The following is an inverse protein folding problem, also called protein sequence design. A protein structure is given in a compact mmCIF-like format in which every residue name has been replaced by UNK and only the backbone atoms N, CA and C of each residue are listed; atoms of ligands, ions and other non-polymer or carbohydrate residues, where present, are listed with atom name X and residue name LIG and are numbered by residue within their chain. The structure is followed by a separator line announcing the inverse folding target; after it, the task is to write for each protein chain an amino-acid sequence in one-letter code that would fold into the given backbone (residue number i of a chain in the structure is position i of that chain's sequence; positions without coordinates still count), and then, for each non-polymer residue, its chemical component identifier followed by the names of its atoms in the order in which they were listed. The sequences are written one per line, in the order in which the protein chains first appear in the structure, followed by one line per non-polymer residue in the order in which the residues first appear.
data_IF_808195517794
#
_entry.id   IF_808195517794
#
_cell.length_a   1.000
_cell.length_b   1.000
_cell.length_c   1.000
_cell.angle_alpha   90.00
_cell.angle_beta   90.00
_cell.angle_gamma   90.00
#
_symmetry.space_group_name_H-M   'P 1'
#
loop_
_entity.id
_entity.type
_entity.pdbx_description
1 polymer ?
#
# COMPACT_ATOMS: atom_id res chain seq x y z
N UNK A 1 -10.31 -7.42 -4.75
CA UNK A 1 -8.87 -7.06 -5.40
C UNK A 1 -8.45 -5.89 -4.70
N UNK A 2 -7.23 -5.73 -4.48
CA UNK A 2 -6.65 -4.88 -3.89
C UNK A 2 -5.34 -4.17 -5.25
N UNK A 3 -5.52 -2.86 -4.81
CA UNK A 3 -4.42 -2.07 -5.88
C UNK A 3 -3.64 -1.73 -5.24
N UNK A 4 -2.13 -1.56 -6.10
CA UNK A 4 -0.96 -1.38 -5.65
C UNK A 4 -0.70 -0.14 -6.87
N UNK A 5 0.19 1.01 -6.20
CA UNK A 5 1.04 1.28 -6.93
C UNK A 5 2.43 1.69 -6.56
N UNK A 6 3.25 1.57 -7.43
CA UNK A 6 4.80 1.29 -7.34
C UNK A 6 5.35 2.79 -8.73
N UNK A 7 6.38 3.08 -8.38
CA UNK A 7 6.88 4.04 -9.14
C UNK A 7 8.26 2.92 -10.19
N UNK A 8 7.72 3.69 -11.39
CA UNK A 8 8.37 3.06 -12.19
C UNK A 8 10.56 3.35 -12.23
N UNK A 9 10.73 4.70 -11.45
CA UNK A 9 11.87 4.95 -11.41
C UNK A 9 13.00 4.82 -10.34
N UNK A 10 13.67 3.62 -10.44
CA UNK A 10 14.80 3.36 -8.88
C UNK A 10 14.82 4.64 -8.16
N UNK A 11 15.58 6.06 -8.33
CA UNK A 11 15.48 7.33 -7.65
C UNK A 11 14.20 6.83 -6.44
N UNK A 12 12.96 7.35 -7.52
CA UNK A 12 11.52 7.70 -6.71
C UNK A 12 11.31 6.29 -6.20
N UNK A 13 11.48 4.84 -6.05
CA UNK A 13 11.76 3.51 -5.66
C UNK A 13 12.40 4.14 -4.03
N UNK A 14 13.52 4.04 -3.96
CA UNK A 14 14.34 4.45 -2.98
C UNK A 14 13.85 5.19 -1.78
N UNK A 15 13.30 6.46 -2.70
CA UNK A 15 12.96 7.50 -1.80
C UNK A 15 11.44 7.04 -0.97
N UNK A 16 10.90 6.11 -2.28
CA UNK A 16 9.05 5.69 -1.11
C UNK A 16 9.68 4.96 -0.40
N UNK A 17 10.34 3.98 -0.36
CA UNK A 17 11.28 3.50 0.64
C UNK A 17 11.67 4.08 2.15
N UNK A 18 12.37 4.64 1.76
CA UNK A 18 12.93 5.81 2.84
C UNK A 18 11.62 6.81 3.69
N UNK A 19 10.65 7.21 2.84
CA UNK A 19 9.38 7.58 3.12
C UNK A 19 8.44 6.97 3.99
N UNK A 20 8.21 5.81 2.92
CA UNK A 20 6.72 5.40 3.38
C UNK A 20 7.28 4.01 4.30
N UNK A 21 8.70 3.59 3.87
CA UNK A 21 9.11 2.31 4.23
C UNK A 21 8.77 0.74 3.21
N UNK A 22 8.16 1.42 2.42
CA UNK A 22 7.69 0.89 1.59
C UNK A 22 7.45 1.84 -0.06
N UNK A 23 7.87 0.60 -0.87
CA UNK A 23 8.01 0.68 -3.01
C UNK A 23 6.34 0.52 -2.97
N UNK A 24 5.85 -0.46 -2.69
CA UNK A 24 4.43 -0.30 -2.99
C UNK A 24 3.23 0.35 -1.74
N UNK A 25 2.42 1.33 -2.46
CA UNK A 25 1.45 1.65 -1.65
C UNK A 25 -0.47 1.62 -2.33
N UNK A 26 -1.15 1.09 -1.49
CA UNK A 26 -2.55 0.68 -1.43
C UNK A 26 -3.18 1.85 -2.12
N UNK A 27 -3.74 1.37 -3.22
CA UNK A 27 -4.73 2.55 -3.45
C UNK A 27 -6.62 2.17 -3.50
N UNK A 28 -6.86 2.77 -3.29
CA UNK A 28 -8.58 3.27 -3.29
C UNK A 28 -8.89 3.02 -4.56
N UNK A 29 -8.64 3.46 -5.83
CA UNK A 29 -9.11 3.07 -6.83
C UNK A 29 -8.32 3.15 -8.08
N UNK A 30 -8.64 1.50 -8.93
CA UNK A 30 -7.27 1.62 -10.09
C UNK A 30 -6.85 2.16 -11.02
N UNK A 31 -8.44 3.30 -11.28
CA UNK A 31 -7.71 4.21 -12.42
C UNK A 31 -7.24 5.82 -11.60
N UNK A 32 -6.34 6.17 -12.12
CA UNK A 32 -5.92 7.38 -11.90
C UNK A 32 -7.09 8.36 -11.97
N UNK A 33 -7.16 9.53 -11.26
CA UNK A 33 -8.26 10.64 -11.42
C UNK A 33 -7.50 12.16 -11.51
N UNK A 34 -8.32 12.60 -12.65
CA UNK A 34 -7.86 14.01 -12.37
C UNK A 34 -8.10 14.69 -11.47
N UNK A 35 -7.27 15.68 -11.04
CA UNK A 35 -7.45 16.17 -9.12
C UNK A 35 -6.81 17.75 -9.86
N UNK A 36 -7.40 18.79 -9.27
CA UNK A 36 -6.59 19.98 -9.04
C UNK A 36 -6.79 20.26 -7.62
N UNK A 37 -5.14 20.31 -7.56
CA UNK A 37 -4.74 20.36 -6.29
C UNK A 37 -3.62 21.25 -6.19
N UNK A 38 -3.61 22.32 -4.83
CA UNK A 38 -2.93 23.12 -4.71
C UNK A 38 -1.07 23.04 -5.50
N UNK A 39 -0.83 20.98 -4.95
CA UNK A 39 0.33 20.78 -5.13
C UNK A 39 1.02 20.91 -6.24
N UNK A 40 0.24 20.09 -7.26
CA UNK A 40 0.68 20.20 -8.89
C UNK A 40 -0.37 20.48 -9.70
N UNK A 41 -1.05 21.32 -9.05
CA UNK A 41 -2.29 22.11 -9.99
C UNK A 41 -2.91 20.86 -10.62
N UNK A 42 -3.43 20.86 -11.92
CA UNK A 42 -4.36 19.87 -12.80
C UNK A 42 -3.29 18.64 -13.14
N UNK A 43 -3.40 17.78 -12.31
CA UNK A 43 -2.88 16.58 -12.64
C UNK A 43 -3.50 15.20 -12.12
N UNK A 44 -3.10 14.23 -13.12
CA UNK A 44 -3.32 12.62 -12.17
C UNK A 44 -2.81 12.24 -11.21
N UNK A 45 -3.84 11.57 -10.16
CA UNK A 45 -3.36 11.29 -9.15
C UNK A 45 -4.38 10.45 -8.85
N UNK A 46 -3.88 9.12 -8.03
CA UNK A 46 -4.08 7.88 -6.99
C UNK A 46 -4.50 8.42 -5.78
N UNK A 47 -5.66 8.19 -5.38
CA UNK A 47 -6.37 8.24 -3.83
C UNK A 47 -5.52 6.74 -3.13
N UNK A 48 -5.00 6.68 -2.15
CA UNK A 48 -4.74 5.91 -1.26
C UNK A 48 -5.83 5.32 -0.79
N UNK A 49 -5.48 3.93 -0.36
CA UNK A 49 -6.06 3.10 0.71
C UNK A 49 -5.75 3.25 2.02
N UNK A 50 -6.41 4.56 2.60
CA UNK A 50 -6.26 4.85 4.12
C UNK A 50 -6.20 3.80 5.00
N UNK A 51 -7.34 3.07 5.17
CA UNK A 51 -7.41 2.05 5.70
C UNK A 51 -6.81 0.77 5.51
N UNK A 52 -6.08 0.57 4.53
CA UNK A 52 -5.06 -0.45 4.23
C UNK A 52 -3.32 -0.25 4.49
N UNK A 53 -3.29 0.84 5.29
CA UNK A 53 -2.29 1.61 5.84
C UNK A 53 -2.32 1.64 7.13
N UNK A 54 -0.71 0.82 7.80
CA UNK A 54 -0.83 0.75 9.40
C UNK A 54 -0.79 2.19 9.66
N UNK A 55 -1.12 2.51 11.11
CA UNK A 55 -1.28 3.66 11.95
C UNK A 55 0.38 4.12 11.72
N UNK A 56 1.22 3.57 11.96
CA UNK A 56 2.44 3.84 12.12
C UNK A 56 3.06 5.06 11.15
N UNK A 57 2.72 4.29 9.90
CA UNK A 57 3.09 4.95 8.36
C UNK A 57 2.13 5.96 8.45
N UNK A 58 1.34 6.36 8.87
CA UNK A 58 0.31 7.27 8.33
C UNK A 58 1.00 8.38 9.61
N UNK A 59 1.52 8.60 10.71
CA UNK A 59 1.90 9.14 11.25
C UNK A 59 3.52 9.92 10.68
N UNK A 60 4.01 8.97 10.19
CA UNK A 60 5.51 9.29 9.44
C UNK A 60 5.07 9.55 8.03
N UNK A 61 3.92 9.92 7.64
CA UNK A 61 3.29 10.60 6.37
C UNK A 61 2.58 12.02 6.64
N UNK A 62 2.48 11.80 8.19
CA UNK A 62 1.72 12.89 8.97
C UNK A 62 3.10 14.55 8.98
N UNK A 63 4.25 13.61 9.54
CA UNK A 63 5.19 14.43 9.83
C UNK A 63 5.80 14.86 8.97
N UNK A 64 6.02 14.05 7.89
CA UNK A 64 6.86 14.46 6.51
C UNK A 64 6.16 15.77 6.40
N UNK A 65 4.84 15.54 5.78
CA UNK A 65 3.75 16.92 5.70
C UNK A 65 3.49 18.11 6.44
N UNK A 66 3.53 17.65 7.61
CA UNK A 66 4.00 19.27 8.55
C UNK A 66 5.03 20.18 8.20
N UNK A 67 6.46 18.87 7.52
CA UNK A 67 7.53 20.21 7.45
C UNK A 67 7.35 20.42 6.58
N UNK A 68 6.98 19.67 5.39
CA UNK A 68 6.62 20.06 3.81
C UNK A 68 5.65 21.36 3.72
N UNK A 69 4.67 21.08 4.05
CA UNK A 69 3.46 22.42 4.05
C UNK A 69 3.48 23.46 5.29
N UNK A 70 4.34 23.22 5.72
CA UNK A 70 5.01 24.41 7.22
C UNK A 70 3.43 24.13 8.33
N UNK A 71 2.16 23.41 8.65
CA UNK A 71 1.32 22.87 9.20
C UNK A 71 1.53 22.25 10.63
N UNK A 72 0.68 22.17 11.70
CA UNK A 72 1.15 21.78 13.00
C UNK A 72 0.63 19.98 12.60
N UNK A 73 1.97 19.13 13.18
CA UNK A 73 1.50 17.93 12.98
C UNK A 73 -0.05 16.99 13.30
N UNK A 74 -1.11 17.69 14.06
CA UNK A 74 -2.34 17.23 14.12
C UNK A 74 -2.79 17.59 12.69
N UNK A 75 -3.07 18.76 12.02
CA UNK A 75 -3.56 19.19 11.08
C UNK A 75 -2.82 18.22 9.75
N UNK A 76 -2.08 18.29 9.38
CA UNK A 76 -1.17 16.76 8.75
C UNK A 76 -1.83 15.39 8.97
N UNK A 77 -1.80 15.32 10.31
CA UNK A 77 -2.15 13.91 10.60
C UNK A 77 -3.93 13.72 10.36
N UNK A 78 -4.69 14.75 10.15
CA UNK A 78 -6.04 14.50 9.91
C UNK A 78 -6.38 14.79 8.89
N UNK A 79 -5.49 15.49 7.95
CA UNK A 79 -5.30 15.32 6.46
C UNK A 79 -4.84 14.48 5.98
N UNK A 80 -3.79 13.51 6.10
CA UNK A 80 -3.55 11.89 5.64
C UNK A 80 -4.58 11.33 5.73
N UNK A 81 -5.41 11.06 7.35
CA UNK A 81 -6.59 10.52 7.17
C UNK A 81 -7.99 10.30 6.01
N UNK A 82 -8.04 11.29 5.56
CA UNK A 82 -9.03 11.84 4.97
C UNK A 82 -8.72 11.67 3.87
N UNK A 83 -8.08 12.28 3.14
CA UNK A 83 -7.54 11.97 1.64
C UNK A 83 -5.88 12.37 1.31
N UNK A 84 -5.15 11.07 0.96
CA UNK A 84 -3.95 10.97 0.15
C UNK A 84 -4.19 11.10 -1.28
N UNK A 85 -3.00 11.56 -1.68
CA UNK A 85 -2.90 11.98 -3.32
C UNK A 85 -1.82 11.89 -3.72
N UNK A 86 -1.36 10.71 -4.71
CA UNK A 86 0.12 10.53 -5.43
C UNK A 86 -0.30 10.82 -6.91
N UNK A 87 0.93 11.53 -7.13
CA UNK A 87 0.73 11.56 -8.90
C UNK A 87 1.09 10.14 -9.63
N UNK A 88 -0.11 10.38 -10.78
CA UNK A 88 0.42 9.25 -11.48
C UNK A 88 1.38 8.98 -12.07
N UNK A 89 1.90 10.25 -12.70
CA UNK A 89 3.06 9.95 -13.19
C UNK A 89 4.39 9.43 -12.66
N UNK A 90 4.52 8.79 -13.95
CA UNK A 90 5.84 7.56 -13.05
C UNK A 90 5.65 6.75 -12.21
N UNK A 91 4.25 6.08 -12.00
CA UNK A 91 3.69 4.99 -11.65
C UNK A 91 3.20 4.12 -12.30
N UNK A 92 3.35 2.88 -11.55
CA UNK A 92 2.56 1.84 -12.40
C UNK A 92 1.53 1.15 -11.40
N UNK A 93 0.82 0.90 -11.96
CA UNK A 93 -0.33 0.14 -10.80
C UNK A 93 -0.08 -1.47 -11.35
N UNK A 94 0.00 -2.17 -9.61
CA UNK A 94 -0.07 -3.30 -9.64
C UNK A 94 -1.57 -3.87 -9.17
N UNK A 95 -1.79 -4.76 -9.58
CA UNK A 95 -3.11 -5.54 -8.98
C UNK A 95 -2.06 -6.89 -8.16
N UNK A 96 -2.93 -6.87 -6.64
CA UNK A 96 -2.45 -7.93 -5.83
C UNK A 96 -3.87 -9.18 -6.85
N UNK A 97 -3.70 -10.05 -7.46
CA UNK A 97 -4.75 -11.08 -7.48
C UNK A 97 -4.52 -11.74 -5.93
N UNK A 98 -5.44 -12.04 -5.17
CA UNK A 98 -5.47 -13.08 -4.49
C UNK A 98 -4.51 -14.29 -4.71
N UNK A 99 -3.63 -14.22 -4.84
CA UNK A 99 -2.90 -15.71 -4.73
C UNK A 99 -4.12 -16.60 -4.02
N UNK A 100 -4.67 -17.65 -4.78
CA UNK A 100 -5.32 -18.69 -4.15
C UNK A 100 -3.47 -19.35 -3.69
N UNK A 101 -3.73 -19.31 -2.03
CA UNK A 101 -3.13 -19.92 -1.50
C UNK A 101 -3.15 -21.41 -2.00
N UNK A 102 -2.21 -22.07 -2.38
CA UNK A 102 -1.66 -23.12 -3.00
C UNK A 102 -2.58 -24.45 -2.06
N UNK A 103 -3.86 -25.09 -2.19
CA UNK A 103 -4.68 -26.09 -1.49
C UNK A 103 -3.48 -26.39 -0.46
N UNK A 104 -3.42 -26.48 0.69
CA UNK A 104 -2.96 -26.58 2.27
C UNK A 104 -2.07 -28.18 1.50
N UNK A 105 -0.58 -28.14 1.48
CA UNK A 105 -0.11 -29.09 1.02
C UNK A 105 0.56 -29.40 2.69
N UNK A 106 0.17 -30.32 3.10
CA UNK A 106 0.93 -31.33 4.39
C UNK A 106 2.25 -30.65 4.46
N UNK A 107 2.92 -30.40 5.38
CA UNK A 107 4.64 -30.38 5.05
C UNK A 107 5.01 -31.62 5.56
N UNK A 108 4.00 -32.53 5.45
CA UNK A 108 4.85 -33.97 5.85
C UNK A 108 3.61 -35.24 4.92
N UNK A 109 3.86 -35.14 3.89
CA UNK A 109 3.05 -36.43 2.89
C UNK A 109 3.40 -37.74 3.57
N UNK A 110 4.61 -37.69 4.32
CA UNK A 110 4.47 -39.39 4.87
C UNK A 110 3.81 -39.75 6.01
N UNK A 111 3.19 -38.97 7.03
CA UNK A 111 2.44 -39.25 8.30
C UNK A 111 1.43 -39.98 7.56
N UNK A 112 0.73 -40.10 6.12
CA UNK A 112 -0.08 -40.67 6.01
C UNK A 112 -0.36 -42.36 5.83
N UNK A 113 0.85 -42.72 6.66
CA UNK A 113 0.53 -44.08 6.61
C UNK A 113 0.79 -44.39 8.53
N UNK A 114 0.31 -44.14 8.96
CA UNK A 114 0.02 -45.16 9.98
C UNK A 114 -1.47 -46.16 9.99
N UNK A 115 -1.42 -47.03 9.69
CA UNK A 115 -2.77 -47.97 10.19
C UNK A 115 -2.72 -48.12 11.01
N UNK A 116 -4.23 -47.45 11.48
CA UNK A 116 -4.88 -47.73 12.66
C UNK A 116 -4.96 -49.68 12.51
N UNK A 117 -4.51 -50.24 13.38
CA UNK A 117 -4.68 -51.01 13.77
C UNK A 117 -5.72 -51.76 15.11
N UNK A 118 -6.45 -51.75 14.40
CA UNK A 118 -7.58 -52.00 15.21
C UNK A 118 -7.56 -53.79 15.82
N UNK A 119 -7.19 -53.32 16.92
CA UNK A 119 -7.42 -54.80 17.85
C UNK A 119 -8.84 -54.37 18.32
N UNK A 120 -9.76 -55.44 18.02
CA UNK A 120 -10.79 -56.04 19.07
C UNK A 120 -10.23 -57.56 18.64
#
# INVERSE_FOLDING_TARGET
MRYFVTPTQEKQIKLWEKIYGRSHLPVKYPMPHLACTQRWGEALVYYLDVTAVPAALLDRLAVYEARRMGVSYAEARQAVRHEWLIRADGCRLETSTPQITTPWQPAFPFLQKVPLSARI
#
